data_IF_756729541003
#
_entry.id   IF_756729541003
#
_cell.length_a   1.000
_cell.length_b   1.000
_cell.length_c   1.000
_cell.angle_alpha   90.00
_cell.angle_beta   90.00
_cell.angle_gamma   90.00
#
_symmetry.space_group_name_H-M   'P 1'
#
loop_
_entity.id
_entity.type
_entity.pdbx_description
1 polymer ?
#
# COMPACT_ATOMS: atom_id res chain seq x y z
N UNK A 1 -16.05 -8.91 17.77
CA UNK A 1 -15.65 -7.88 19.24
C UNK A 1 -14.25 -8.07 19.69
N UNK A 2 -13.24 -7.73 19.40
CA UNK A 2 -12.10 -6.90 20.34
C UNK A 2 -12.08 -5.65 20.82
N UNK A 3 -11.99 -4.93 21.83
CA UNK A 3 -11.63 -4.65 23.04
C UNK A 3 -10.28 -3.15 22.49
N UNK A 4 -10.73 -2.38 22.68
CA UNK A 4 -9.82 -1.00 22.59
C UNK A 4 -8.04 -1.28 23.35
N UNK A 5 -7.76 -0.44 22.33
CA UNK A 5 -6.15 -0.10 22.69
C UNK A 5 -5.30 0.74 22.42
N UNK A 6 -6.26 1.74 22.49
CA UNK A 6 -5.17 3.20 22.36
C UNK A 6 -6.24 4.28 23.60
N UNK A 7 -6.00 4.02 24.62
CA UNK A 7 -6.27 5.19 25.82
C UNK A 7 -5.52 5.51 25.82
N UNK A 8 -5.31 7.05 26.18
CA UNK A 8 -3.99 8.15 26.42
C UNK A 8 -4.55 9.12 26.62
N UNK A 9 -5.31 9.63 27.62
CA UNK A 9 -5.81 10.96 28.21
C UNK A 9 -4.96 11.85 28.71
N UNK A 10 -4.56 13.08 27.89
CA UNK A 10 -4.46 14.53 27.99
C UNK A 10 -5.87 15.40 27.92
N UNK A 11 -6.50 16.17 29.63
CA UNK A 11 -7.36 16.85 29.71
C UNK A 11 -6.59 18.20 29.27
N UNK A 12 -7.26 19.05 28.27
CA UNK A 12 -6.85 20.61 28.50
C UNK A 12 -8.62 21.52 28.11
N UNK A 13 -8.67 22.22 29.28
CA UNK A 13 -10.06 22.74 29.55
C UNK A 13 -10.41 23.87 28.59
N UNK A 14 -11.54 23.48 28.11
CA UNK A 14 -12.33 24.26 26.83
C UNK A 14 -12.53 25.56 28.03
N UNK A 15 -12.52 26.92 27.40
CA UNK A 15 -12.33 27.94 27.10
C UNK A 15 -13.33 28.62 25.71
N UNK A 16 -14.29 29.08 26.26
CA UNK A 16 -15.27 29.10 25.01
C UNK A 16 -14.69 30.73 24.47
N UNK A 17 -15.18 31.05 23.15
CA UNK A 17 -15.16 32.18 22.54
C UNK A 17 -15.88 31.96 21.47
N UNK A 18 -16.40 32.22 20.72
CA UNK A 18 -17.80 32.22 19.63
C UNK A 18 -16.80 32.92 18.33
N UNK A 19 -16.57 32.59 17.04
CA UNK A 19 -15.89 33.21 16.41
C UNK A 19 -16.98 34.06 15.49
N UNK A 20 -16.51 35.09 15.69
CA UNK A 20 -17.74 36.45 14.95
C UNK A 20 -16.54 35.95 13.05
N UNK A 21 -18.06 36.15 12.27
CA UNK A 21 -17.89 35.70 10.54
C UNK A 21 -16.63 36.98 10.01
N UNK A 22 -15.60 37.22 10.31
CA UNK A 22 -14.37 38.33 9.72
C UNK A 22 -13.26 37.35 9.32
N UNK A 23 -13.27 35.93 9.50
CA UNK A 23 -11.91 35.42 9.18
C UNK A 23 -11.61 34.88 8.06
N UNK A 24 -12.91 35.11 6.85
CA UNK A 24 -12.98 34.01 5.50
C UNK A 24 -11.92 34.63 4.21
N UNK A 25 -11.36 36.19 4.42
CA UNK A 25 -10.74 36.51 3.46
C UNK A 25 -9.35 36.72 4.07
N UNK A 26 -9.09 36.75 4.88
CA UNK A 26 -7.93 36.96 5.53
C UNK A 26 -6.87 35.70 5.14
N UNK A 27 -7.42 34.16 5.43
CA UNK A 27 -6.66 33.04 5.01
C UNK A 27 -5.81 32.42 4.24
N UNK A 28 -7.10 33.14 3.23
CA UNK A 28 -6.67 33.34 1.94
C UNK A 28 -5.73 33.84 0.95
N UNK A 29 -5.74 34.46 1.38
CA UNK A 29 -4.34 35.69 1.15
C UNK A 29 -3.33 35.29 2.03
N UNK A 30 -3.57 35.10 3.45
CA UNK A 30 -2.71 33.98 3.99
C UNK A 30 -1.67 32.77 3.30
N UNK A 31 -2.18 32.32 2.97
CA UNK A 31 -1.80 30.62 1.89
C UNK A 31 -1.13 31.21 0.57
N UNK A 32 -1.11 32.31 0.21
CA UNK A 32 -0.59 33.31 -1.03
C UNK A 32 0.63 33.83 -0.81
N UNK A 33 0.62 34.46 0.89
CA UNK A 33 1.77 35.30 1.20
C UNK A 33 2.62 33.89 1.50
N UNK A 34 2.39 33.07 2.35
CA UNK A 34 3.35 31.82 2.73
C UNK A 34 3.83 31.30 1.36
N UNK A 35 3.25 30.87 0.47
CA UNK A 35 3.80 30.37 -0.98
C UNK A 35 4.51 31.41 -1.27
N UNK A 36 4.45 33.04 -0.89
CA UNK A 36 5.13 33.70 -1.80
C UNK A 36 6.55 33.91 -0.84
N UNK A 37 6.36 33.27 0.43
CA UNK A 37 7.53 33.36 1.41
C UNK A 37 8.36 32.33 1.36
N UNK A 38 7.86 31.25 1.01
CA UNK A 38 8.56 29.83 0.20
C UNK A 38 9.71 30.14 -0.75
N UNK A 39 8.62 30.29 -1.92
CA UNK A 39 9.57 31.00 -3.11
C UNK A 39 10.67 32.16 -2.36
N UNK A 40 10.22 33.22 -1.89
CA UNK A 40 11.83 34.13 -1.83
C UNK A 40 13.00 33.14 -0.54
N UNK A 41 12.25 32.35 0.20
CA UNK A 41 13.84 30.76 0.99
C UNK A 41 14.26 30.31 0.02
N UNK A 42 13.37 29.53 -0.96
CA UNK A 42 14.10 28.89 -1.90
C UNK A 42 15.20 30.17 -2.64
N UNK A 43 14.70 31.24 -3.05
CA UNK A 43 15.73 32.03 -4.00
C UNK A 43 16.82 32.53 -3.10
N UNK A 44 16.76 32.76 -1.67
CA UNK A 44 17.69 33.17 -1.00
C UNK A 44 18.40 32.11 -0.71
N UNK A 45 18.59 30.58 -0.86
CA UNK A 45 19.24 29.42 -0.86
C UNK A 45 19.27 28.97 0.67
N UNK A 46 17.53 29.37 1.69
CA UNK A 46 17.52 29.24 2.70
C UNK A 46 16.56 28.20 2.71
N UNK A 47 16.67 26.87 2.27
CA UNK A 47 16.40 25.44 1.81
C UNK A 47 15.60 25.31 3.20
N UNK A 48 16.21 24.93 4.30
CA UNK A 48 15.54 24.50 5.69
C UNK A 48 14.47 25.53 6.31
N UNK A 49 14.62 26.83 5.77
CA UNK A 49 12.94 27.50 6.28
C UNK A 49 12.11 27.42 4.68
N UNK A 50 12.66 27.13 4.09
CA UNK A 50 11.70 26.94 2.75
C UNK A 50 10.69 25.87 2.77
N UNK A 51 11.81 24.86 3.78
CA UNK A 51 10.81 23.59 3.52
C UNK A 51 10.01 22.97 4.78
N UNK A 52 10.40 24.26 5.88
CA UNK A 52 9.35 24.50 7.02
C UNK A 52 8.01 25.22 6.75
N UNK A 53 8.51 26.08 5.68
CA UNK A 53 7.14 27.38 5.31
C UNK A 53 6.29 26.64 4.45
N UNK A 54 6.71 25.38 3.48
CA UNK A 54 5.83 24.04 2.28
C UNK A 54 5.26 23.68 3.55
N UNK A 55 6.29 23.01 4.44
CA UNK A 55 5.07 22.39 5.46
C UNK A 55 4.00 22.55 5.95
N UNK A 56 4.47 24.03 6.38
CA UNK A 56 3.42 24.76 6.87
C UNK A 56 2.31 24.52 6.48
N UNK A 57 2.27 24.93 4.71
CA UNK A 57 1.29 25.09 3.86
C UNK A 57 0.67 23.53 3.68
N UNK A 58 1.07 22.73 3.72
CA UNK A 58 0.35 21.48 3.59
C UNK A 58 -0.32 21.78 4.54
N UNK A 59 -0.33 21.39 5.68
CA UNK A 59 -0.75 21.20 6.92
C UNK A 59 -2.11 22.36 7.27
N UNK A 60 -2.10 23.33 6.29
CA UNK A 60 -3.25 23.99 6.43
C UNK A 60 -4.71 23.55 6.45
N UNK A 61 -5.51 23.62 7.61
CA UNK A 61 -6.97 23.37 7.19
C UNK A 61 -7.82 23.78 6.56
N UNK A 62 -8.90 23.51 5.67
CA UNK A 62 -9.83 23.75 4.77
C UNK A 62 -10.84 24.05 5.64
N UNK A 63 -11.32 25.42 6.19
CA UNK A 63 -12.03 26.08 6.47
C UNK A 63 -12.94 26.07 6.27
N UNK A 64 -13.48 26.28 4.98
CA UNK A 64 -14.80 26.33 3.96
C UNK A 64 -14.78 26.06 2.52
N UNK A 65 -13.77 24.29 2.24
CA UNK A 65 -14.09 24.30 0.94
C UNK A 65 -14.45 25.24 0.06
N UNK A 66 -13.70 26.14 -0.12
CA UNK A 66 -13.48 27.15 -1.30
C UNK A 66 -12.06 27.32 -1.81
N UNK A 67 -11.05 26.78 -0.46
CA UNK A 67 -9.99 28.04 -0.54
C UNK A 67 -9.01 28.03 0.34
N UNK A 68 -9.08 26.21 0.57
CA UNK A 68 -8.02 25.17 0.71
C UNK A 68 -7.26 24.26 -0.26
N UNK A 69 -5.96 24.19 0.11
CA UNK A 69 -5.02 23.30 -0.80
C UNK A 69 -5.84 22.10 -1.14
N UNK A 70 -6.02 21.33 -2.25
CA UNK A 70 -6.44 20.03 -2.12
C UNK A 70 -5.47 18.92 -1.63
N UNK A 71 -5.38 17.80 -2.09
CA UNK A 71 -4.81 17.25 -1.17
C UNK A 71 -3.91 16.53 -2.05
N UNK A 72 -3.75 16.84 -3.74
CA UNK A 72 -3.24 16.94 -4.30
C UNK A 72 -2.04 18.22 -4.96
N UNK A 73 -2.25 19.38 -4.02
CA UNK A 73 -1.65 20.72 -3.92
C UNK A 73 -0.94 20.21 -2.41
N UNK A 74 -1.48 19.92 -1.59
CA UNK A 74 -0.50 19.51 -0.34
C UNK A 74 0.63 18.62 -0.72
N UNK A 75 0.15 17.37 -1.78
CA UNK A 75 1.29 16.42 -2.07
C UNK A 75 2.44 17.40 -2.72
N UNK A 76 1.56 18.08 -3.60
CA UNK A 76 3.33 19.22 -4.17
C UNK A 76 4.01 19.50 -3.18
N UNK A 77 3.07 20.63 -2.19
CA UNK A 77 3.91 21.34 -0.99
C UNK A 77 5.03 20.35 -0.35
N UNK A 78 4.35 19.19 0.04
CA UNK A 78 5.33 18.19 1.07
C UNK A 78 6.39 17.38 0.03
N UNK A 79 5.93 17.43 -1.34
CA UNK A 79 7.35 17.21 -1.98
C UNK A 79 8.42 17.84 -2.11
N UNK A 80 8.18 19.29 -2.94
CA UNK A 80 8.77 20.73 -2.44
C UNK A 80 9.59 20.88 -1.02
N UNK A 81 8.82 20.57 0.16
CA UNK A 81 9.46 20.54 1.51
C UNK A 81 10.65 19.38 1.26
N UNK A 82 10.28 18.20 1.32
CA UNK A 82 11.43 17.40 1.19
C UNK A 82 12.46 17.67 0.19
N UNK A 83 12.38 17.91 -1.10
CA UNK A 83 13.44 18.47 -2.28
C UNK A 83 14.94 19.92 -1.09
N UNK A 84 13.92 21.02 -0.41
CA UNK A 84 14.20 21.56 -0.14
C UNK A 84 15.33 21.31 1.36
N UNK A 85 14.50 20.20 1.93
CA UNK A 85 15.43 19.67 3.03
C UNK A 85 16.90 18.30 2.41
N UNK A 86 16.47 17.93 1.18
CA UNK A 86 17.36 17.02 0.68
C UNK A 86 18.45 18.03 0.59
N UNK A 87 18.37 19.15 -0.07
CA UNK A 87 18.84 20.38 -0.98
C UNK A 87 19.53 20.77 0.22
N UNK A 88 18.90 21.38 1.77
CA UNK A 88 20.38 21.73 3.04
C UNK A 88 20.90 20.71 3.61
N UNK A 89 20.25 19.44 3.75
CA UNK A 89 21.49 18.19 3.86
C UNK A 89 22.64 17.90 2.86
N UNK A 90 22.21 18.33 1.84
CA UNK A 90 23.63 17.95 1.06
C UNK A 90 24.62 19.58 1.04
N UNK A 91 24.35 20.94 1.59
CA UNK A 91 25.09 21.89 1.42
C UNK A 91 25.56 22.08 2.72
N UNK A 92 25.56 21.08 3.88
CA UNK A 92 25.82 21.09 5.43
C UNK A 92 26.81 20.30 5.49
N UNK A 93 26.87 19.28 4.33
CA UNK A 93 28.24 18.50 4.55
C UNK A 93 29.65 18.78 5.11
N UNK A 94 29.71 20.10 4.81
CA UNK A 94 31.11 20.55 5.31
C UNK A 94 31.32 21.62 6.31
N UNK A 95 29.90 21.80 7.08
CA UNK A 95 29.89 22.32 7.95
C UNK A 95 29.33 21.98 9.66
N UNK A 96 29.77 21.12 10.48
CA UNK A 96 29.32 20.68 11.86
C UNK A 96 28.05 19.13 11.78
N UNK A 97 28.71 18.65 12.66
CA UNK A 97 28.51 17.38 13.05
C UNK A 97 26.96 17.07 14.22
N UNK A 98 27.10 18.67 14.45
CA UNK A 98 25.75 18.15 15.79
C UNK A 98 24.83 19.01 15.08
N UNK A 99 24.17 19.60 13.68
CA UNK A 99 23.42 20.27 13.51
C UNK A 99 22.65 19.51 12.36
N UNK A 100 23.23 18.45 11.81
CA UNK A 100 22.81 17.20 10.50
C UNK A 100 22.06 16.30 11.31
N UNK A 101 22.02 16.18 12.40
CA UNK A 101 20.91 15.55 13.22
C UNK A 101 19.39 15.61 13.47
N UNK A 102 19.69 17.40 13.67
CA UNK A 102 18.16 17.82 13.51
C UNK A 102 17.69 17.94 12.11
N UNK A 103 17.87 17.98 11.24
CA UNK A 103 17.95 18.26 9.93
C UNK A 103 17.70 17.11 9.13
N UNK A 104 18.15 15.71 9.26
CA UNK A 104 18.10 14.34 8.95
C UNK A 104 16.76 14.03 9.61
N UNK A 105 16.26 13.81 11.21
CA UNK A 105 14.97 13.61 11.31
C UNK A 105 13.77 14.40 11.01
N UNK A 106 14.21 15.90 10.40
CA UNK A 106 13.19 16.40 10.26
C UNK A 106 12.91 15.91 8.66
N UNK A 107 13.80 15.77 7.56
CA UNK A 107 13.76 15.15 6.57
C UNK A 107 12.66 13.68 6.44
N UNK A 108 13.28 12.65 7.39
CA UNK A 108 12.37 11.68 8.01
C UNK A 108 11.28 11.89 8.41
N UNK A 109 10.70 12.60 9.05
CA UNK A 109 9.79 13.17 9.39
C UNK A 109 9.13 14.06 8.25
N UNK A 110 9.09 14.59 7.21
CA UNK A 110 8.49 14.72 5.89
C UNK A 110 8.40 13.84 4.90
N UNK A 111 9.24 12.78 4.54
CA UNK A 111 9.09 11.84 4.12
C UNK A 111 8.08 10.55 4.53
N UNK A 112 7.98 10.80 5.92
CA UNK A 112 6.94 9.70 6.58
C UNK A 112 5.59 10.78 6.28
N UNK A 113 5.17 11.87 6.63
CA UNK A 113 4.15 12.66 6.62
C UNK A 113 4.09 12.53 4.70
N UNK A 114 4.81 12.83 4.20
CA UNK A 114 4.02 12.05 2.50
C UNK A 114 3.84 10.72 2.38
N UNK A 115 4.27 9.66 2.57
CA UNK A 115 3.72 8.63 2.75
C UNK A 115 2.35 8.18 3.51
N UNK A 116 2.33 8.78 4.53
CA UNK A 116 0.89 9.47 5.22
C UNK A 116 -0.54 10.09 3.89
N UNK A 117 -0.23 11.39 3.74
CA UNK A 117 -0.45 11.78 2.12
C UNK A 117 -1.06 11.01 1.41
N UNK A 118 -0.35 10.25 0.84
CA UNK A 118 -0.21 8.92 -0.69
C UNK A 118 -1.36 8.13 0.36
N UNK A 119 -1.47 7.57 1.34
CA UNK A 119 -2.46 6.87 1.59
C UNK A 119 -3.81 7.51 1.71
N UNK A 120 -3.78 8.50 2.23
CA UNK A 120 -5.21 9.51 2.52
C UNK A 120 -5.41 9.67 0.83
N UNK A 121 -5.35 9.90 -0.02
CA UNK A 121 -5.49 10.03 -1.20
C UNK A 121 -5.93 9.03 -1.75
N UNK A 122 -4.80 7.60 -1.55
CA UNK A 122 -5.14 6.13 -2.25
C UNK A 122 -6.89 6.36 -1.70
N UNK A 123 -7.28 6.64 -0.57
CA UNK A 123 -8.66 5.56 0.36
C UNK A 123 -9.28 6.58 -0.10
N UNK A 124 -9.41 7.96 -0.20
CA UNK A 124 -10.29 9.30 -0.73
C UNK A 124 -10.62 8.27 -2.03
N UNK A 125 -9.42 8.23 -3.25
CA UNK A 125 -9.96 7.86 -4.79
C UNK A 125 -10.68 6.05 -4.67
N UNK A 126 -10.23 5.20 -3.56
CA UNK A 126 -11.06 4.20 -3.36
C UNK A 126 -12.80 4.60 -2.91
N UNK A 127 -12.83 5.19 -2.35
CA UNK A 127 -14.28 5.88 -1.20
C UNK A 127 -15.11 6.11 -2.54
N UNK A 128 -14.60 7.20 -3.64
CA UNK A 128 -15.09 7.69 -4.61
C UNK A 128 -15.37 6.78 -5.66
N UNK A 129 -14.58 5.91 -5.85
CA UNK A 129 -15.09 4.53 -6.67
C UNK A 129 -16.05 3.69 -6.08
N UNK A 130 -16.05 3.37 -4.70
CA UNK A 130 -16.95 2.45 -4.27
C UNK A 130 -18.43 3.45 -4.31
N UNK A 131 -18.78 5.03 -4.24
CA UNK A 131 -19.60 5.53 -4.25
C UNK A 131 -19.92 6.34 -5.70
N UNK A 132 -19.20 5.44 -6.81
CA UNK A 132 -19.66 6.07 -8.19
C UNK A 132 -19.78 4.33 -9.14
N UNK A 133 -19.89 3.17 -8.67
CA UNK A 133 -20.13 2.00 -9.29
C UNK A 133 -21.40 2.04 -9.28
N UNK A 134 -22.50 2.65 -8.27
CA UNK A 134 -24.01 2.99 -8.45
C UNK A 134 -24.68 3.72 -9.14
N UNK A 135 -24.02 4.74 -9.51
CA UNK A 135 -24.89 5.14 -10.58
C UNK A 135 -24.81 4.67 -11.83
N UNK A 136 -23.47 3.72 -12.09
CA UNK A 136 -24.21 3.26 -13.14
C UNK A 136 -25.10 1.66 -13.22
N UNK A 137 -25.07 1.68 -11.85
CA UNK A 137 -26.26 0.10 -11.64
C UNK A 137 -27.30 0.58 -11.27
N UNK A 138 -28.66 1.82 -11.50
CA UNK A 138 -29.57 2.44 -10.74
C UNK A 138 -30.99 1.61 -12.13
N UNK A 139 -30.32 0.77 -12.41
CA UNK A 139 -31.81 -0.51 -13.34
C UNK A 139 -32.08 -1.46 -12.56
N UNK A 140 -31.99 -1.78 -11.12
CA UNK A 140 -32.52 -2.89 -10.95
C UNK A 140 -33.40 -2.55 -9.86
N UNK A 141 -34.39 -2.98 -9.24
CA UNK A 141 -34.94 -2.82 -8.00
C UNK A 141 -34.53 -3.82 -6.89
N UNK A 142 -34.46 -3.77 -5.99
CA UNK A 142 -34.96 -4.90 -4.44
C UNK A 142 -34.63 -3.92 -2.93
N UNK A 143 -35.03 -4.28 -2.51
CA UNK A 143 -34.81 -3.89 -0.50
C UNK A 143 -33.05 -4.41 0.00
N UNK A 144 -32.38 -4.89 -0.42
CA UNK A 144 -30.61 -4.99 -0.73
C UNK A 144 -30.55 -3.42 -0.70
N UNK A 145 -31.43 -2.27 -1.54
CA UNK A 145 -30.71 -1.00 -1.82
C UNK A 145 -30.79 -0.38 -0.57
N UNK A 146 -31.31 -0.35 0.27
CA UNK A 146 -31.44 0.86 1.66
C UNK A 146 -29.78 0.55 2.13
N UNK A 147 -29.55 -1.02 3.04
CA UNK A 147 -28.16 -0.44 3.56
C UNK A 147 -27.15 -0.57 3.04
N UNK A 148 -27.49 -0.56 1.33
CA UNK A 148 -26.16 0.02 0.45
C UNK A 148 -26.31 1.02 0.39
N UNK A 149 -27.08 1.62 0.40
CA UNK A 149 -26.81 3.11 -0.26
C UNK A 149 -26.72 4.29 1.39
N UNK A 150 -27.23 3.09 2.22
CA UNK A 150 -26.41 4.17 3.52
C UNK A 150 -24.84 3.85 3.39
N UNK A 151 -24.46 2.30 3.34
CA UNK A 151 -22.91 2.32 2.83
C UNK A 151 -22.30 3.77 1.92
N UNK A 152 -23.08 3.54 0.59
CA UNK A 152 -22.68 4.52 -0.22
C UNK A 152 -22.73 5.71 0.01
N UNK A 153 -23.61 6.52 0.80
CA UNK A 153 -23.81 7.65 1.30
C UNK A 153 -22.40 7.63 2.10
N UNK A 154 -22.39 6.74 3.21
CA UNK A 154 -21.53 7.13 4.03
C UNK A 154 -19.96 7.24 3.81
N UNK A 155 -19.71 6.20 2.45
CA UNK A 155 -18.07 6.62 1.65
C UNK A 155 -17.95 7.95 0.58
N UNK A 156 -19.02 8.36 0.28
CA UNK A 156 -19.44 9.73 -0.07
C UNK A 156 -19.09 10.67 1.03
N UNK A 157 -19.56 11.10 2.12
CA UNK A 157 -19.27 11.98 3.29
C UNK A 157 -17.34 11.57 3.37
N UNK A 158 -17.30 10.18 4.01
CA UNK A 158 -15.95 9.99 4.19
C UNK A 158 -14.99 10.12 3.58
N UNK A 159 -15.05 10.46 1.73
CA UNK A 159 -14.30 10.95 1.28
C UNK A 159 -14.50 12.34 1.07
N UNK A 160 -15.07 13.15 1.32
CA UNK A 160 -15.40 14.31 1.43
C UNK A 160 -14.43 15.10 2.72
N UNK A 161 -14.60 14.12 4.03
CA UNK A 161 -13.96 14.46 5.22
C UNK A 161 -12.15 15.04 5.00
N UNK A 162 -12.16 13.35 4.50
CA UNK A 162 -10.77 13.37 3.26
C UNK A 162 -9.70 14.21 3.18
N UNK A 163 -10.48 15.41 2.32
CA UNK A 163 -10.39 16.59 1.37
C UNK A 163 -9.89 17.73 2.35
N UNK A 164 -10.54 18.03 3.87
CA UNK A 164 -10.30 18.62 4.79
C UNK A 164 -9.48 18.94 5.01
N UNK A 165 -8.53 17.88 6.03
CA UNK A 165 -7.15 17.77 6.73
C UNK A 165 -6.41 16.42 6.58
N UNK A 166 -5.27 17.02 6.61
CA UNK A 166 -4.21 15.69 7.17
C UNK A 166 -4.29 15.32 7.84
N UNK A 167 -4.86 13.51 7.99
CA UNK A 167 -5.48 12.90 9.15
C UNK A 167 -4.50 11.88 9.65
N UNK A 168 -3.97 11.77 10.69
CA UNK A 168 -2.80 10.53 10.86
C UNK A 168 -2.78 9.33 10.17
N UNK A 169 -2.17 8.17 10.40
CA UNK A 169 -2.03 7.19 9.70
C UNK A 169 -3.01 6.30 11.03
N UNK A 170 -3.41 6.47 11.81
CA UNK A 170 -3.57 5.73 12.54
C UNK A 170 -5.74 6.04 12.79
N UNK A 171 -5.69 7.36 12.37
CA UNK A 171 -6.88 7.77 12.31
C UNK A 171 -7.27 7.27 10.51
N UNK A 172 -6.41 6.78 9.63
CA UNK A 172 -6.61 6.47 8.48
C UNK A 172 -6.95 4.85 8.22
N UNK A 173 -6.18 4.32 9.18
CA UNK A 173 -6.77 2.46 9.26
C UNK A 173 -7.81 2.51 10.07
N UNK A 174 -8.10 2.88 11.19
CA UNK A 174 -9.31 2.71 11.56
C UNK A 174 -10.88 3.19 11.87
N UNK A 175 -10.62 3.97 11.34
CA UNK A 175 -11.94 4.90 10.65
C UNK A 175 -12.32 5.15 9.14
N UNK A 176 -11.59 4.38 8.39
CA UNK A 176 -11.18 4.83 6.97
C UNK A 176 -11.14 3.20 6.25
N UNK A 177 -10.35 3.02 6.32
CA UNK A 177 -9.21 1.57 5.83
C UNK A 177 -9.74 0.49 5.80
N UNK A 178 -10.02 -0.14 7.44
CA UNK A 178 -10.88 -1.07 7.65
C UNK A 178 -12.26 -0.91 7.88
N UNK A 179 -12.95 -0.05 8.08
CA UNK A 179 -14.62 0.00 7.98
C UNK A 179 -14.99 -0.16 6.46
N UNK A 180 -14.30 0.39 5.14
CA UNK A 180 -14.50 -0.02 4.32
C UNK A 180 -13.87 -0.70 3.42
N UNK A 181 -13.42 -2.12 4.73
CA UNK A 181 -12.70 -3.02 3.46
C UNK A 181 -11.65 -2.73 3.11
N UNK A 182 -10.43 -1.82 3.23
CA UNK A 182 -9.88 -1.40 2.02
C UNK A 182 -8.91 -2.43 2.40
N UNK A 183 -8.09 -3.57 2.33
CA UNK A 183 -7.90 -4.66 2.62
C UNK A 183 -6.23 -4.15 2.34
N UNK A 184 -5.64 -3.97 0.87
CA UNK A 184 -4.31 -3.69 0.49
C UNK A 184 -4.28 -2.15 1.23
N UNK A 185 -4.92 -0.96 1.20
CA UNK A 185 -4.68 -0.34 1.94
C UNK A 185 -3.99 -0.44 3.20
N UNK A 186 -4.93 -1.02 3.87
CA UNK A 186 -4.72 -1.83 5.21
C UNK A 186 -3.18 -2.10 5.21
N UNK A 187 -3.05 -3.57 4.31
CA UNK A 187 -1.62 -3.97 3.80
C UNK A 187 -0.17 -2.65 4.07
N UNK A 188 -0.49 -1.87 3.11
CA UNK A 188 0.55 -0.70 2.90
C UNK A 188 0.81 -0.05 4.44
N UNK A 189 -0.32 0.02 4.85
CA UNK A 189 0.02 1.08 6.06
C UNK A 189 0.35 -0.10 7.22
N UNK A 190 0.33 -0.89 7.23
CA UNK A 190 0.95 -1.47 9.13
C UNK A 190 2.32 -2.14 8.26
N UNK A 191 2.76 -2.43 6.77
CA UNK A 191 4.56 -2.26 6.30
C UNK A 191 4.72 -1.16 6.42
N UNK A 192 3.98 0.02 6.04
CA UNK A 192 4.79 1.21 6.14
C UNK A 192 5.21 1.21 7.62
N UNK A 193 3.83 1.42 8.30
CA UNK A 193 4.23 1.51 10.37
C UNK A 193 5.24 0.40 10.78
N UNK A 194 5.60 -0.62 9.98
CA UNK A 194 6.80 -1.76 10.52
C UNK A 194 6.01 -2.23 11.53
N UNK A 195 4.77 -2.56 11.28
CA UNK A 195 4.10 -4.27 12.18
C UNK A 195 4.66 -5.44 11.98
N UNK A 196 5.87 -5.38 11.15
CA UNK A 196 6.66 -6.63 11.26
C UNK A 196 7.11 -7.58 11.86
N UNK A 197 6.94 -7.24 13.06
CA UNK A 197 7.74 -7.99 14.64
C UNK A 197 6.36 -9.24 14.54
N UNK A 198 6.71 -10.47 15.76
CA UNK A 198 6.28 -11.81 15.39
C UNK A 198 5.14 -11.43 15.48
N UNK A 199 4.61 -10.75 16.76
CA UNK A 199 3.44 -10.49 17.00
C UNK A 199 2.06 -9.99 16.48
N UNK A 200 3.12 -9.01 15.47
CA UNK A 200 2.07 -8.27 14.71
C UNK A 200 1.70 -9.15 13.30
N UNK A 201 2.93 -9.87 13.46
CA UNK A 201 2.56 -10.82 11.76
C UNK A 201 1.03 -11.26 12.31
N UNK A 202 0.36 -11.91 13.11
CA UNK A 202 -0.73 -12.23 13.18
C UNK A 202 -1.97 -11.69 12.80
N UNK A 203 -2.01 -10.16 12.39
CA UNK A 203 -2.62 -8.67 12.62
C UNK A 203 -2.42 -8.70 10.64
N UNK A 204 -1.39 -9.09 9.98
CA UNK A 204 -0.82 -8.99 8.73
C UNK A 204 -1.33 -9.89 8.26
N UNK A 205 -1.22 -11.74 8.64
CA UNK A 205 -1.32 -12.45 8.21
C UNK A 205 -3.43 -12.77 8.20
N UNK A 206 -4.03 -12.10 8.97
CA UNK A 206 -5.25 -12.33 8.76
C UNK A 206 -5.70 -11.05 7.86
N UNK A 207 -4.80 -10.09 7.65
CA UNK A 207 -5.53 -8.71 7.10
C UNK A 207 -5.16 -9.49 5.77
N UNK A 208 -4.28 -10.30 5.04
CA UNK A 208 -3.94 -10.92 4.62
C UNK A 208 -5.02 -12.15 4.08
N UNK A 209 -5.38 -12.41 4.64
CA UNK A 209 -6.50 -13.83 4.63
C UNK A 209 -7.74 -13.07 3.70
N UNK A 210 -8.44 -12.35 4.84
CA UNK A 210 -9.60 -11.15 4.51
C UNK A 210 -9.01 -10.70 2.90
N UNK A 211 -8.35 -10.28 2.24
CA UNK A 211 -8.07 -9.41 1.53
C UNK A 211 -8.34 -10.91 0.40
N UNK A 212 -7.52 -11.54 0.45
CA UNK A 212 -7.92 -13.25 -0.86
C UNK A 212 -9.49 -13.57 -0.70
N UNK A 213 -9.74 -13.57 0.85
CA UNK A 213 -11.28 -14.09 0.80
C UNK A 213 -12.05 -13.28 0.19
N UNK A 214 -11.77 -11.67 -0.17
CA UNK A 214 -12.57 -11.15 -1.03
C UNK A 214 -12.41 -10.97 -2.11
N UNK A 215 -11.20 -11.55 -2.44
CA UNK A 215 -10.86 -11.65 -4.13
C UNK A 215 -11.36 -12.93 -4.58
N UNK A 216 -11.71 -13.83 -3.92
CA UNK A 216 -12.04 -14.94 -3.82
C UNK A 216 -13.43 -15.13 -4.16
N UNK A 217 -14.68 -14.36 -3.13
CA UNK A 217 -15.62 -14.21 -3.59
C UNK A 217 -16.11 -13.48 -4.59
N UNK A 218 -15.34 -12.59 -5.27
CA UNK A 218 -15.51 -10.86 -6.37
C UNK A 218 -15.57 -12.07 -7.82
N UNK A 219 -14.39 -12.95 -7.30
CA UNK A 219 -13.56 -13.39 -9.20
C UNK A 219 -13.07 -14.73 -8.98
N UNK A 220 -12.85 -15.76 -7.90
CA UNK A 220 -12.42 -17.12 -7.61
C UNK A 220 -10.96 -17.11 -7.34
N UNK A 221 -10.26 -18.17 -7.62
CA UNK A 221 -8.80 -18.08 -7.38
C UNK A 221 -7.82 -17.29 -8.69
N UNK A 222 -8.55 -17.29 -9.95
CA UNK A 222 -7.78 -15.79 -11.24
C UNK A 222 -7.98 -14.29 -10.20
N UNK A 223 -8.70 -14.27 -10.19
CA UNK A 223 -9.06 -12.82 -9.24
C UNK A 223 -7.90 -12.92 -7.70
N UNK A 224 -8.25 -13.75 -6.72
CA UNK A 224 -7.46 -13.89 -6.08
C UNK A 224 -5.35 -13.67 -5.57
N UNK A 225 -5.56 -14.42 -7.23
CA UNK A 225 -3.92 -15.05 -7.76
C UNK A 225 -3.43 -13.34 -8.38
N UNK A 226 -4.94 -12.89 -9.01
CA UNK A 226 -3.98 -11.57 -9.75
C UNK A 226 -3.76 -10.36 -8.65
N UNK A 227 -5.05 -10.40 -7.47
CA UNK A 227 -4.43 -9.22 -6.37
C UNK A 227 -3.52 -9.74 -5.56
N UNK A 228 -2.64 -11.26 -5.23
CA UNK A 228 -1.71 -11.40 -4.73
C UNK A 228 -0.46 -10.86 -5.37
N UNK A 229 -0.39 -11.54 -7.19
CA UNK A 229 0.69 -10.87 -7.23
C UNK A 229 0.99 -9.48 -7.09
N UNK A 230 -0.32 -8.55 -7.50
CA UNK A 230 -0.03 -7.42 -7.29
C UNK A 230 0.22 -6.54 -6.28
N UNK A 231 0.02 -6.97 -4.99
CA UNK A 231 -0.26 -6.16 -3.73
C UNK A 231 1.06 -7.22 -3.09
N UNK A 232 1.69 -8.31 -3.73
CA UNK A 232 2.86 -9.20 -3.12
C UNK A 232 4.09 -8.60 -3.64
N UNK A 233 3.77 -8.40 -4.72
CA UNK A 233 5.03 -7.72 -5.35
C UNK A 233 5.15 -6.11 -5.17
N UNK A 234 4.37 -5.27 -4.80
CA UNK A 234 4.76 -3.75 -3.74
C UNK A 234 5.12 -4.10 -3.01
N UNK A 235 4.57 -4.89 -2.46
CA UNK A 235 5.04 -5.03 -0.35
C UNK A 235 6.65 -6.13 -0.45
N UNK A 236 6.95 -6.67 -1.54
CA UNK A 236 8.15 -7.67 -1.21
C UNK A 236 8.85 -6.74 -1.89
N UNK A 237 9.92 -6.63 -0.51
CA UNK A 237 11.31 -5.67 0.03
C UNK A 237 12.61 -6.38 -1.26
N UNK A 238 12.42 -7.77 -1.32
CA UNK A 238 13.29 -8.38 -1.83
C UNK A 238 14.40 -9.10 -0.93
N UNK A 239 14.45 -8.80 0.44
CA UNK A 239 15.50 -9.10 1.52
C UNK A 239 14.70 -10.30 2.51
N UNK A 240 13.83 -11.36 1.73
CA UNK A 240 13.86 -11.41 2.78
C UNK A 240 12.68 -11.68 3.99
N UNK A 241 12.45 -10.56 4.29
CA UNK A 241 10.96 -10.15 5.25
C UNK A 241 9.80 -10.11 4.81
N UNK A 242 8.33 -9.91 5.38
CA UNK A 242 8.00 -11.18 5.41
C UNK A 242 6.33 -11.37 4.73
N UNK A 243 6.65 -11.49 3.90
CA UNK A 243 5.07 -11.99 2.84
C UNK A 243 4.79 -13.15 4.17
N UNK A 244 3.76 -13.64 4.63
CA UNK A 244 3.41 -14.83 5.19
C UNK A 244 2.69 -15.67 4.42
N UNK A 245 3.96 -16.41 2.99
CA UNK A 245 3.96 -17.32 2.18
C UNK A 245 2.96 -18.29 2.56
N UNK A 246 3.59 -19.34 3.88
CA UNK A 246 3.05 -20.32 4.13
C UNK A 246 1.60 -20.22 4.20
N UNK A 247 0.65 -19.33 5.05
CA UNK A 247 -0.37 -19.39 5.05
C UNK A 247 -1.23 -19.07 3.97
N UNK A 248 -0.36 -17.77 3.15
CA UNK A 248 -1.18 -17.76 1.86
C UNK A 248 -1.16 -18.29 0.59
N UNK A 249 -0.06 -19.22 0.79
CA UNK A 249 0.12 -20.97 -0.17
C UNK A 249 -0.76 -21.69 0.14
N UNK A 250 -0.85 -22.15 1.19
CA UNK A 250 -1.93 -22.66 2.59
C UNK A 250 -3.48 -22.47 1.72
N UNK A 251 -3.70 -21.62 2.23
CA UNK A 251 -5.27 -20.60 2.14
C UNK A 251 -5.49 -21.09 0.93
N UNK A 252 -5.24 -20.46 -0.18
CA UNK A 252 -5.44 -20.44 -1.99
C UNK A 252 -5.43 -21.77 -2.12
N UNK A 253 -4.43 -22.89 -1.75
CA UNK A 253 -4.49 -24.49 -2.47
C UNK A 253 -5.22 -25.35 -1.69
N UNK A 254 -5.98 -24.66 -0.55
CA UNK A 254 -7.28 -25.20 0.38
C UNK A 254 -8.08 -24.84 -1.11
N UNK A 255 -8.39 -23.13 -0.80
CA UNK A 255 -9.84 -22.59 -1.92
C UNK A 255 -10.12 -23.14 -3.13
N UNK A 256 -8.68 -23.57 -3.74
CA UNK A 256 -8.62 -24.30 -5.10
C UNK A 256 -9.39 -25.64 -5.28
N UNK A 257 -8.56 -26.23 -4.59
CA UNK A 257 -8.96 -27.37 -4.10
C UNK A 257 -10.57 -27.73 -3.96
N UNK A 258 -11.25 -27.13 -3.17
CA UNK A 258 -12.40 -26.83 -2.45
C UNK A 258 -13.48 -26.44 -3.82
N UNK A 259 -12.78 -25.53 -4.54
CA UNK A 259 -13.78 -24.86 -5.81
C UNK A 259 -13.39 -26.17 -7.06
N UNK A 260 -12.53 -27.02 -6.99
CA UNK A 260 -12.30 -27.37 -7.85
C UNK A 260 -12.88 -29.28 -7.76
N UNK A 261 -12.96 -29.49 -6.83
CA UNK A 261 -14.14 -31.04 -6.11
C UNK A 261 -15.82 -30.73 -6.30
N UNK A 262 -15.81 -29.20 -5.87
CA UNK A 262 -16.71 -28.70 -6.16
C UNK A 262 -17.51 -28.65 -7.89
N UNK A 263 -16.82 -28.37 -8.33
CA UNK A 263 -16.70 -28.07 -9.55
C UNK A 263 -17.64 -26.45 -9.93
N UNK A 264 -17.40 -25.89 -9.12
CA UNK A 264 -17.50 -24.42 -9.07
C UNK A 264 -16.35 -23.57 -10.45
N UNK A 265 -15.25 -24.28 -9.90
CA UNK A 265 -14.24 -23.38 -11.04
C UNK A 265 -13.22 -24.49 -11.47
N UNK A 266 -12.60 -24.45 -12.56
CA UNK A 266 -11.96 -25.15 -13.30
C UNK A 266 -10.31 -24.52 -13.19
N UNK A 267 -9.81 -25.09 -12.07
CA UNK A 267 -8.44 -24.26 -11.31
C UNK A 267 -7.35 -24.87 -11.89
N UNK A 268 -6.46 -24.35 -12.77
CA UNK A 268 -4.93 -25.09 -13.25
C UNK A 268 -4.04 -25.20 -11.77
N UNK A 269 -3.19 -26.04 -12.26
CA UNK A 269 -2.10 -26.68 -11.25
C UNK A 269 -0.82 -25.63 -11.38
N UNK A 270 -0.77 -24.48 -12.18
CA UNK A 270 0.06 -23.79 -12.50
C UNK A 270 -0.52 -22.35 -11.90
N UNK A 271 -1.47 -22.00 -11.93
CA UNK A 271 -2.15 -20.39 -11.20
C UNK A 271 -1.55 -19.69 -9.84
N UNK A 272 -1.59 -20.67 -9.13
CA UNK A 272 -1.62 -20.73 -7.63
C UNK A 272 0.33 -20.66 -7.45
N UNK A 273 1.35 -20.86 -8.08
CA UNK A 273 2.14 -21.14 -8.10
C UNK A 273 3.23 -20.18 -9.05
N UNK A 274 2.58 -19.83 -10.21
CA UNK A 274 3.13 -18.43 -10.43
C UNK A 274 2.44 -17.39 -10.33
N UNK A 275 1.52 -17.61 -10.00
CA UNK A 275 0.92 -16.00 -9.01
C UNK A 275 1.97 -16.09 -7.24
N UNK A 276 2.32 -17.20 -6.56
CA UNK A 276 3.45 -16.78 -5.56
C UNK A 276 4.79 -16.25 -6.22
N UNK A 277 5.26 -16.77 -7.73
CA UNK A 277 6.54 -16.32 -7.76
C UNK A 277 6.27 -15.19 -7.81
N UNK A 278 5.15 -14.47 -8.78
CA UNK A 278 5.23 -13.25 -8.86
C UNK A 278 5.32 -12.77 -7.73
N UNK A 279 4.06 -12.74 -6.69
CA UNK A 279 4.76 -11.83 -5.79
C UNK A 279 5.86 -11.73 -4.89
N UNK A 280 6.83 -12.45 -5.08
CA UNK A 280 7.91 -13.01 -4.83
C UNK A 280 8.90 -12.11 -6.06
N UNK A 281 8.69 -11.12 -6.89
CA UNK A 281 9.38 -10.53 -7.94
C UNK A 281 10.41 -11.77 -9.09
N UNK A 282 9.60 -13.32 -9.03
CA UNK A 282 10.62 -14.20 -9.07
C UNK A 282 11.46 -14.98 -8.29
N UNK A 283 11.87 -14.85 -7.38
CA UNK A 283 12.79 -15.54 -6.10
C UNK A 283 11.79 -16.51 -5.85
N UNK A 284 12.51 -17.77 -6.64
CA UNK A 284 12.12 -19.02 -6.65
C UNK A 284 12.13 -19.73 -5.31
N UNK A 285 13.68 -19.37 -4.07
CA UNK A 285 13.81 -19.79 -3.03
C UNK A 285 12.84 -19.88 -1.93
N UNK A 286 11.93 -18.63 -1.72
CA UNK A 286 11.29 -18.38 -0.55
C UNK A 286 10.13 -19.24 -1.12
N UNK A 287 9.79 -19.29 -2.20
CA UNK A 287 8.12 -20.22 -2.77
C UNK A 287 8.54 -21.65 -2.18
N UNK A 288 9.71 -22.01 -2.96
CA UNK A 288 10.35 -23.18 -2.49
C UNK A 288 10.14 -23.80 -1.25
N UNK A 289 11.13 -22.99 -0.35
CA UNK A 289 11.00 -22.95 0.77
C UNK A 289 9.62 -23.46 1.79
N UNK A 290 8.82 -22.67 1.50
CA UNK A 290 7.34 -22.87 1.82
C UNK A 290 6.94 -23.88 1.65
N UNK A 291 6.52 -24.44 0.06
CA UNK A 291 6.26 -25.97 -0.29
C UNK A 291 6.96 -26.78 0.62
N UNK A 292 8.16 -26.82 0.42
CA UNK A 292 8.76 -27.96 1.46
C UNK A 292 8.60 -27.84 3.15
N UNK A 293 8.10 -26.48 3.53
CA UNK A 293 7.87 -26.59 5.25
C UNK A 293 5.95 -27.14 5.05
N UNK A 294 5.12 -26.72 4.34
CA UNK A 294 3.85 -27.47 4.51
C UNK A 294 3.70 -28.92 4.00
N UNK A 295 4.80 -29.38 2.94
CA UNK A 295 4.96 -30.50 2.81
C UNK A 295 5.46 -31.45 4.05
N UNK A 296 6.14 -30.92 4.62
CA UNK A 296 6.94 -31.66 5.92
C UNK A 296 5.90 -31.49 6.95
N UNK A 297 4.94 -30.56 7.34
CA UNK A 297 4.44 -30.50 7.85
C UNK A 297 3.33 -31.19 8.04
N UNK A 298 3.44 -32.92 8.55
CA UNK A 298 2.15 -34.01 8.33
C UNK A 298 0.85 -33.92 8.93
N UNK A 299 0.83 -32.67 10.42
CA UNK A 299 -0.52 -32.26 10.82
C UNK A 299 -1.15 -31.50 9.82
N UNK A 300 -0.93 -30.64 8.47
CA UNK A 300 -1.69 -29.26 8.25
C UNK A 300 -1.93 -30.50 6.56
N UNK A 301 -1.45 -31.56 6.40
CA UNK A 301 -1.63 -32.09 5.13
C UNK A 301 -2.39 -33.36 5.41
N UNK A 302 -3.43 -33.92 6.05
CA UNK A 302 -4.38 -35.15 6.32
C UNK A 302 -4.86 -35.15 5.45
N UNK A 303 -5.38 -34.82 4.09
CA UNK A 303 -5.53 -35.30 3.25
C UNK A 303 -5.00 -35.83 1.85
N UNK A 304 -4.42 -37.16 1.40
CA UNK A 304 -3.96 -37.16 0.16
C UNK A 304 -3.95 -35.86 -1.12
N UNK A 305 -4.99 -35.76 -1.00
CA UNK A 305 -5.24 -34.93 -2.19
C UNK A 305 -4.77 -33.90 -2.06
N UNK A 306 -4.74 -33.08 -0.92
CA UNK A 306 -3.93 -31.70 -1.38
C UNK A 306 -2.55 -31.62 -1.26
N UNK A 307 -1.66 -33.10 -0.92
CA UNK A 307 -0.67 -33.41 -0.64
C UNK A 307 -0.37 -33.22 -2.35
N UNK A 308 -1.33 -34.18 -3.01
CA UNK A 308 -0.81 -34.18 -5.11
C UNK A 308 -0.75 -33.33 -5.20
N UNK A 309 -1.78 -31.99 -4.99
CA UNK A 309 -2.18 -30.66 -5.64
C UNK A 309 -0.75 -29.78 -5.51
N UNK A 310 -0.02 -29.28 -4.26
CA UNK A 310 0.97 -29.26 -3.60
C UNK A 310 2.41 -29.75 -4.15
N UNK A 311 2.73 -30.74 -4.89
CA UNK A 311 3.82 -31.67 -5.51
C UNK A 311 3.52 -31.34 -6.75
N UNK A 312 2.05 -31.34 -7.11
CA UNK A 312 2.20 -30.53 -8.57
C UNK A 312 2.81 -29.06 -8.93
N UNK A 313 2.14 -27.78 -7.59
CA UNK A 313 2.43 -26.72 -7.82
C UNK A 313 4.28 -26.88 -7.59
N UNK A 314 4.73 -27.77 -6.88
CA UNK A 314 6.03 -27.41 -6.82
C UNK A 314 6.87 -27.48 -7.74
N UNK A 315 6.39 -28.68 -9.10
CA UNK A 315 6.81 -29.07 -10.03
C UNK A 315 6.88 -28.11 -10.68
N UNK A 316 5.47 -27.20 -10.87
CA UNK A 316 5.44 -25.83 -11.64
C UNK A 316 6.59 -24.83 -11.33
N UNK A 317 7.08 -24.65 -9.80
CA UNK A 317 8.07 -23.89 -9.66
C UNK A 317 9.31 -24.43 -10.23
N UNK A 318 9.40 -25.78 -9.82
CA UNK A 318 10.73 -26.09 -10.10
C UNK A 318 11.05 -25.68 -11.86
N UNK A 319 10.09 -25.97 -12.87
CA UNK A 319 9.81 -25.93 -14.09
C UNK A 319 10.30 -24.36 -14.24
N UNK A 320 9.71 -23.27 -14.03
CA UNK A 320 10.04 -22.21 -14.04
C UNK A 320 10.87 -21.23 -13.54
N UNK A 321 11.56 -21.95 -12.69
CA UNK A 321 13.13 -21.54 -11.66
C UNK A 321 13.70 -22.21 -12.80
N UNK A 322 13.81 -23.19 -13.45
CA UNK A 322 14.59 -23.75 -14.22
C UNK A 322 15.01 -22.71 -15.55
N UNK A 323 13.61 -22.61 -16.27
CA UNK A 323 13.32 -21.69 -17.24
C UNK A 323 14.27 -20.40 -17.07
N UNK A 324 14.25 -19.83 -15.79
CA UNK A 324 15.17 -18.27 -15.89
C UNK A 324 16.31 -18.64 -15.47
N UNK A 325 16.75 -19.66 -14.80
CA UNK A 325 18.15 -20.27 -14.74
C UNK A 325 18.78 -20.08 -16.27
N UNK A 326 18.04 -20.99 -17.20
CA UNK A 326 18.63 -21.46 -18.45
C UNK A 326 18.53 -19.74 -19.11
N UNK A 327 17.52 -18.58 -19.20
CA UNK A 327 17.13 -17.65 -19.92
C UNK A 327 18.66 -16.37 -18.61
N UNK A 328 18.68 -16.54 -17.75
CA UNK A 328 19.94 -15.89 -17.42
C UNK A 328 21.00 -15.98 -17.84
N UNK A 329 21.33 -17.66 -18.06
CA UNK A 329 22.83 -17.94 -18.49
C UNK A 329 22.63 -17.49 -20.69
N UNK A 330 21.89 -17.58 -20.88
CA UNK A 330 21.43 -17.38 -22.13
C UNK A 330 21.69 -16.03 -22.30
N UNK A 331 21.02 -15.20 -21.66
CA UNK A 331 21.16 -13.48 -21.88
C UNK A 331 22.61 -12.91 -21.53
N UNK A 332 23.47 -13.72 -20.23
CA UNK A 332 24.58 -12.94 -20.09
C UNK A 332 25.66 -14.35 -21.22
N UNK A 333 24.95 -14.74 -22.29
CA UNK A 333 25.86 -14.85 -23.35
C UNK A 333 26.14 -14.07 -24.19
N UNK A 334 27.01 -12.62 -24.21
CA UNK A 334 27.87 -11.83 -25.37
C UNK A 334 28.46 -12.62 -26.58
N UNK A 335 29.01 -14.33 -25.70
CA UNK A 335 29.92 -14.85 -26.90
C UNK A 335 29.40 -15.39 -27.56
N UNK A 336 28.02 -15.35 -28.00
CA UNK A 336 27.06 -16.15 -28.88
C UNK A 336 26.92 -15.51 -29.82
N UNK A 337 27.55 -14.12 -30.14
CA UNK A 337 27.13 -13.24 -31.55
C UNK A 337 28.11 -13.49 -32.89
N UNK A 338 29.44 -14.11 -32.62
CA UNK A 338 30.65 -14.08 -32.81
C UNK A 338 30.97 -15.31 -33.88
N UNK A 339 30.15 -16.63 -33.60
CA UNK A 339 30.47 -17.39 -34.84
C UNK A 339 29.46 -17.86 -35.45
N UNK A 340 28.23 -17.59 -36.23
CA UNK A 340 27.69 -18.01 -36.82
C UNK A 340 27.46 -17.21 -38.46
N UNK A 341 28.62 -16.52 -38.55
CA UNK A 341 28.88 -15.55 -39.89
C UNK A 341 30.34 -16.05 -39.84
N UNK A 342 30.37 -17.16 -40.33
CA UNK A 342 32.37 -17.28 -41.00
C UNK A 342 32.50 -19.01 -41.32
N UNK A 343 31.91 -19.36 -42.65
CA UNK A 343 32.01 -21.03 -42.62
C UNK A 343 31.06 -21.20 -43.80
N UNK A 344 31.29 -20.78 -45.01
CA UNK A 344 30.83 -21.58 -46.24
C UNK A 344 32.18 -21.62 -46.88
N UNK A 345 32.75 -22.27 -46.88
CA UNK A 345 33.55 -22.83 -48.15
C UNK A 345 32.65 -22.94 -49.45
N UNK A 346 33.18 -22.12 -50.74
CA UNK A 346 33.15 -22.22 -52.04
C UNK A 346 33.99 -21.38 -52.74
#
# INVERSE_FOLDING_TARGET
MPTNLLTLQVHAASSSIQPTNLGTRDHLNQAKYIDLLARYYVLKRQHLLAARVLFRLAEMRSVDGRDAPTLEERCQYLNNAVLQAKNASNNDNLVSSTKGVYDEGFLDMLEAKLAVLRFQIKIKEQLEALASQLEASESGQNEETAERADFDGRAREKAKELSVELKSITELYNDYAVPFELWEVCLEILYFANYSGDADSSIIRETWARLIDQALSRGGIAEACSVLKRVGSHLYPGDGTVLPLDTLCLHLEKAALERSTSGTESVGDEDIPRALLAACKGAAEPVLNTYDQLLSNGAILTSPVIRLRLLRSVLVVLREWAMSIFAQRIGTSSVGASLILGGAFL
#
